data_IF_253534006965
#
_entry.id   IF_253534006965
#
_cell.length_a   1.000
_cell.length_b   1.000
_cell.length_c   1.000
_cell.angle_alpha   90.00
_cell.angle_beta   90.00
_cell.angle_gamma   90.00
#
_symmetry.space_group_name_H-M   'P 1'
#
loop_
_entity.id
_entity.type
_entity.pdbx_description
1 polymer ?
#
# COMPACT_ATOMS: atom_id res chain seq x y z
N UNK A 1 -28.66 -10.20 18.62
CA UNK A 1 -27.00 -10.24 17.86
C UNK A 1 -26.86 -11.46 18.96
N UNK A 2 -26.33 -12.51 18.71
CA UNK A 2 -25.50 -13.49 19.14
C UNK A 2 -23.69 -13.07 19.71
N UNK A 3 -23.55 -12.62 20.27
CA UNK A 3 -21.81 -12.99 20.41
C UNK A 3 -21.49 -14.43 20.55
N UNK A 4 -20.26 -14.95 19.69
CA UNK A 4 -19.57 -16.33 20.28
C UNK A 4 -18.45 -15.76 21.57
N UNK A 5 -18.17 -17.09 21.81
CA UNK A 5 -16.91 -17.13 23.31
C UNK A 5 -15.79 -15.87 22.85
N UNK A 6 -15.38 -15.59 21.37
CA UNK A 6 -14.70 -15.08 21.17
C UNK A 6 -14.75 -13.49 20.82
N UNK A 7 -15.95 -13.38 21.43
CA UNK A 7 -16.28 -11.59 20.62
C UNK A 7 -16.76 -11.16 19.51
N UNK A 8 -17.12 -12.25 18.63
CA UNK A 8 -16.87 -12.02 16.84
C UNK A 8 -18.90 -12.09 17.11
N UNK A 9 -19.23 -10.21 16.37
CA UNK A 9 -20.61 -10.55 15.88
C UNK A 9 -20.49 -11.38 14.97
N UNK A 10 -21.46 -12.09 14.47
CA UNK A 10 -22.13 -12.95 13.71
C UNK A 10 -23.21 -12.57 13.10
N UNK A 11 -22.70 -11.94 12.16
CA UNK A 11 -23.94 -10.78 10.77
C UNK A 11 -24.34 -11.60 10.06
N UNK A 12 -25.40 -11.56 9.60
CA UNK A 12 -25.97 -13.13 8.53
C UNK A 12 -26.43 -11.53 7.80
N UNK A 13 -25.48 -11.78 6.64
CA UNK A 13 -26.74 -10.65 5.47
C UNK A 13 -27.56 -11.16 4.80
N UNK A 14 -29.11 -10.75 5.43
CA UNK A 14 -30.71 -11.09 4.99
C UNK A 14 -30.95 -10.31 3.41
N UNK A 15 -30.14 -9.85 3.01
CA UNK A 15 -30.27 -9.78 1.40
C UNK A 15 -29.98 -10.61 0.61
N UNK A 16 -29.42 -11.52 0.84
CA UNK A 16 -28.30 -12.23 -0.12
C UNK A 16 -28.93 -13.08 -1.20
N UNK A 17 -29.74 -13.36 -1.36
CA UNK A 17 -30.44 -13.89 -2.38
C UNK A 17 -29.83 -13.91 -3.75
N UNK A 18 -29.58 -12.49 -3.92
CA UNK A 18 -29.23 -11.93 -5.12
C UNK A 18 -27.53 -12.07 -5.58
N UNK A 19 -26.49 -12.24 -4.24
CA UNK A 19 -25.43 -12.06 -4.35
C UNK A 19 -24.77 -13.63 -4.60
N UNK A 20 -23.56 -13.84 -5.34
CA UNK A 20 -22.73 -15.35 -5.43
C UNK A 20 -22.16 -15.48 -4.24
N UNK A 21 -22.36 -16.57 -3.83
CA UNK A 21 -21.77 -17.45 -1.99
C UNK A 21 -20.67 -17.04 -2.41
N UNK A 22 -19.26 -16.37 -2.96
CA UNK A 22 -17.88 -16.04 -2.55
C UNK A 22 -17.94 -14.47 -2.00
N UNK A 23 -19.01 -13.87 -2.70
CA UNK A 23 -19.20 -12.48 -2.62
C UNK A 23 -20.22 -12.64 -1.26
N UNK A 24 -21.40 -13.18 -0.86
CA UNK A 24 -21.73 -13.06 0.58
C UNK A 24 -20.56 -13.32 1.61
N UNK A 25 -19.96 -14.77 1.19
CA UNK A 25 -18.71 -15.19 2.67
C UNK A 25 -17.73 -13.35 2.76
N UNK A 26 -17.52 -13.31 1.43
CA UNK A 26 -16.27 -11.57 1.69
C UNK A 26 -17.03 -10.83 2.50
N UNK A 27 -18.40 -10.64 2.23
CA UNK A 27 -19.38 -9.31 3.29
C UNK A 27 -19.23 -9.66 4.18
N UNK A 28 -20.03 -11.35 5.15
CA UNK A 28 -19.92 -11.30 6.21
C UNK A 28 -18.56 -11.22 6.60
N UNK A 29 -17.41 -11.62 6.08
CA UNK A 29 -15.91 -11.43 6.61
C UNK A 29 -15.76 -9.98 7.01
N UNK A 30 -16.24 -9.46 6.20
CA UNK A 30 -16.08 -7.87 6.42
C UNK A 30 -16.88 -7.15 7.16
N UNK A 31 -18.31 -7.50 7.62
CA UNK A 31 -18.91 -7.35 8.71
C UNK A 31 -18.53 -7.77 9.97
N UNK A 32 -17.92 -9.19 10.06
CA UNK A 32 -17.46 -9.67 11.34
C UNK A 32 -16.01 -9.06 11.85
N UNK A 33 -15.04 -7.99 11.00
CA UNK A 33 -13.84 -7.56 11.11
C UNK A 33 -13.90 -6.40 12.23
N UNK A 34 -13.48 -6.47 13.51
CA UNK A 34 -13.07 -6.06 14.48
C UNK A 34 -12.36 -4.57 14.03
N UNK A 35 -11.66 -4.74 12.73
CA UNK A 35 -10.58 -3.73 12.65
C UNK A 35 -11.36 -2.43 11.71
N UNK A 36 -12.35 -3.59 10.87
CA UNK A 36 -13.56 -2.60 10.29
C UNK A 36 -14.27 -1.61 10.90
N UNK A 37 -15.37 -2.10 11.94
CA UNK A 37 -15.46 -1.69 12.88
C UNK A 37 -14.98 -0.34 13.54
N UNK A 38 -13.45 -0.82 13.92
CA UNK A 38 -12.76 0.19 14.49
C UNK A 38 -12.49 1.36 13.04
N UNK A 39 -12.00 1.03 12.23
CA UNK A 39 -11.90 1.95 11.29
C UNK A 39 -13.07 2.94 11.52
N UNK A 40 -14.28 2.51 11.55
CA UNK A 40 -15.87 3.12 11.08
C UNK A 40 -15.50 4.18 12.47
N UNK A 41 -15.20 3.57 13.84
CA UNK A 41 -15.59 4.62 14.79
C UNK A 41 -14.29 5.88 15.02
N UNK A 42 -12.87 5.47 14.22
CA UNK A 42 -11.59 6.03 14.10
C UNK A 42 -11.70 7.00 13.17
N UNK A 43 -12.74 7.11 12.40
CA UNK A 43 -13.07 7.69 10.95
C UNK A 43 -11.81 7.69 9.77
N UNK A 44 -11.79 6.43 9.64
CA UNK A 44 -10.69 5.87 8.85
C UNK A 44 -11.13 5.28 7.37
N UNK A 45 -10.73 5.47 6.67
CA UNK A 45 -11.40 4.99 5.51
C UNK A 45 -11.48 3.69 4.96
N UNK A 46 -10.39 2.81 5.74
CA UNK A 46 -10.66 1.32 5.38
C UNK A 46 -9.87 0.86 6.36
N UNK A 47 -9.79 -0.93 7.29
CA UNK A 47 -9.09 -1.18 7.87
C UNK A 47 -7.48 -1.56 7.73
N UNK A 48 -6.87 -1.18 6.12
CA UNK A 48 -6.05 -0.82 5.79
C UNK A 48 -4.96 -0.03 6.30
N UNK A 49 -5.75 1.23 7.12
CA UNK A 49 -5.07 2.21 7.34
C UNK A 49 -4.45 1.77 8.99
N UNK A 50 -4.43 1.07 9.74
CA UNK A 50 -3.70 0.44 10.91
C UNK A 50 -2.84 -0.51 10.37
N UNK A 51 -2.70 -0.98 9.18
CA UNK A 51 -1.68 -2.10 8.64
C UNK A 51 -0.37 -0.66 8.54
N UNK A 52 -0.72 0.46 8.01
CA UNK A 52 0.74 1.37 7.79
C UNK A 52 0.66 2.22 8.96
N UNK A 53 -0.36 2.56 9.84
CA UNK A 53 -0.10 2.98 10.90
C UNK A 53 0.78 1.93 11.98
N UNK A 54 0.89 0.70 12.53
CA UNK A 54 1.29 -0.12 12.81
C UNK A 54 2.71 -0.30 12.23
N UNK A 55 2.85 -0.19 10.85
CA UNK A 55 4.60 -0.14 10.32
C UNK A 55 5.32 1.35 10.73
N UNK A 56 4.55 2.51 10.28
CA UNK A 56 5.28 3.92 10.19
C UNK A 56 5.40 3.79 11.93
N UNK A 57 4.05 3.77 13.17
CA UNK A 57 4.63 3.04 14.45
C UNK A 57 6.06 2.86 14.52
N UNK A 58 6.43 1.60 14.15
CA UNK A 58 7.68 1.16 14.64
C UNK A 58 8.90 1.47 13.80
N UNK A 59 8.65 2.06 12.56
CA UNK A 59 10.09 2.36 12.00
C UNK A 59 9.96 3.67 11.45
N UNK A 60 8.90 4.72 11.99
CA UNK A 60 8.89 5.88 11.39
C UNK A 60 9.57 6.48 10.55
N UNK A 61 9.01 6.07 9.33
CA UNK A 61 9.48 6.34 7.72
C UNK A 61 9.08 7.47 7.24
N UNK A 62 7.14 7.55 8.18
CA UNK A 62 6.42 9.19 7.45
C UNK A 62 6.75 9.98 8.39
N UNK A 63 7.56 10.84 8.16
CA UNK A 63 7.23 12.26 8.16
C UNK A 63 7.31 13.83 8.12
N UNK A 64 6.83 14.64 8.81
CA UNK A 64 6.02 15.89 8.65
C UNK A 64 7.26 16.83 7.37
N UNK A 65 6.81 16.99 6.32
CA UNK A 65 7.16 17.33 5.15
C UNK A 65 8.01 16.98 4.18
N UNK A 66 7.84 15.52 3.75
CA UNK A 66 8.13 14.80 3.20
C UNK A 66 7.39 14.43 1.34
N UNK A 67 7.79 14.09 0.68
CA UNK A 67 6.70 13.81 -0.42
C UNK A 67 6.31 11.53 -0.32
N UNK A 68 4.91 11.40 -0.84
CA UNK A 68 4.95 10.08 -0.32
C UNK A 68 3.97 10.12 -1.51
N UNK A 69 4.35 8.74 -2.73
CA UNK A 69 3.79 8.70 -3.27
C UNK A 69 2.89 7.17 -2.84
N UNK A 70 1.52 6.72 -3.19
CA UNK A 70 0.50 5.76 -3.04
C UNK A 70 -0.03 5.11 -3.98
N UNK A 71 0.66 3.71 -4.47
CA UNK A 71 -0.22 3.11 -5.30
C UNK A 71 -0.66 2.50 -5.03
N UNK A 72 -2.22 2.16 -5.68
CA UNK A 72 -3.44 0.81 -5.10
C UNK A 72 -4.07 2.29 -4.11
N UNK A 73 -4.41 3.27 -4.02
CA UNK A 73 -4.53 4.06 -2.74
C UNK A 73 -5.87 3.46 -2.32
N UNK A 74 -6.93 3.21 -3.48
CA UNK A 74 -8.56 3.31 -2.79
C UNK A 74 -8.65 2.12 -2.02
N UNK A 75 -9.53 2.37 -0.71
CA UNK A 75 -10.71 3.45 -0.74
C UNK A 75 -9.51 4.89 0.14
N UNK A 76 -8.40 4.98 0.04
CA UNK A 76 -7.75 5.86 0.70
C UNK A 76 -7.05 5.46 2.23
N UNK A 77 -7.37 4.55 2.78
CA UNK A 77 -6.67 4.24 3.81
C UNK A 77 -5.50 5.02 4.37
N UNK A 78 -4.33 4.12 3.04
CA UNK A 78 -3.03 4.73 3.37
C UNK A 78 -2.75 5.70 3.19
N UNK A 79 -3.18 6.62 1.87
CA UNK A 79 -3.04 8.12 2.06
C UNK A 79 -3.54 8.80 3.30
N UNK A 80 -5.07 8.72 3.54
CA UNK A 80 -5.50 9.25 4.67
C UNK A 80 -4.25 9.24 5.60
N UNK A 81 -3.46 8.06 6.08
CA UNK A 81 -2.26 8.34 7.36
C UNK A 81 -1.36 8.89 6.74
N UNK A 82 -0.79 8.57 5.34
CA UNK A 82 0.56 9.15 5.08
C UNK A 82 0.40 11.37 4.81
N UNK A 83 -1.19 11.48 4.32
CA UNK A 83 -1.53 12.64 4.85
C UNK A 83 -1.13 13.39 5.96
N UNK A 84 -2.17 13.21 6.98
CA UNK A 84 -1.81 13.13 8.42
C UNK A 84 -0.60 13.42 8.98
N UNK A 85 0.18 12.34 8.28
CA UNK A 85 1.59 12.15 9.45
C UNK A 85 2.70 13.12 8.59
N UNK A 86 2.33 13.56 7.41
CA UNK A 86 3.25 14.17 6.49
C UNK A 86 3.06 15.70 6.41
N UNK A 87 1.85 15.91 7.07
CA UNK A 87 1.40 17.47 6.97
C UNK A 87 1.03 17.88 6.00
N UNK A 88 0.30 17.34 5.10
CA UNK A 88 0.46 17.59 3.65
C UNK A 88 -0.72 18.59 3.63
N UNK A 89 -2.20 18.19 3.98
CA UNK A 89 -3.24 18.97 4.37
C UNK A 89 -3.01 20.87 4.89
N UNK A 90 -1.61 20.90 5.18
CA UNK A 90 -1.42 21.69 6.34
C UNK A 90 0.18 22.51 5.03
N UNK A 91 0.30 21.80 3.86
CA UNK A 91 1.31 22.45 3.01
C UNK A 91 2.82 22.24 3.98
N UNK A 92 2.71 20.96 4.50
CA UNK A 92 4.18 20.93 4.88
C UNK A 92 5.02 19.83 4.24
N UNK A 93 4.05 18.51 3.48
CA UNK A 93 4.58 17.50 2.88
C UNK A 93 3.70 17.65 1.76
N UNK A 94 3.63 16.51 0.96
CA UNK A 94 2.95 15.92 -0.28
C UNK A 94 2.67 14.63 -0.36
N UNK A 95 1.06 14.04 -0.79
CA UNK A 95 0.97 12.71 -1.05
C UNK A 95 0.16 13.07 -2.39
N UNK A 96 0.79 12.11 -3.17
CA UNK A 96 0.34 11.76 -4.33
C UNK A 96 -0.39 10.14 -4.33
N UNK A 97 -1.56 10.17 -4.68
CA UNK A 97 -2.22 8.70 -4.78
C UNK A 97 -2.75 8.35 -6.24
N UNK A 98 -2.36 7.12 -6.21
CA UNK A 98 -2.70 6.71 -7.60
C UNK A 98 -4.27 5.38 -7.62
N UNK A 99 -4.73 4.85 -8.11
CA UNK A 99 -5.90 3.57 -8.30
C UNK A 99 -6.54 3.85 -9.80
N UNK A 100 -6.88 2.51 -9.90
CA UNK A 100 -7.73 2.12 -10.71
C UNK A 100 -9.31 2.06 -10.65
N UNK A 101 -9.59 2.83 -9.27
CA UNK A 101 -10.75 2.85 -8.65
C UNK A 101 -11.20 4.52 -8.51
N UNK A 102 -12.20 4.70 -8.74
CA UNK A 102 -12.12 6.01 -8.07
C UNK A 102 -12.18 6.45 -6.36
N UNK A 103 -11.71 6.94 -6.00
CA UNK A 103 -11.20 7.46 -4.50
C UNK A 103 -12.13 8.82 -4.40
N UNK A 104 -12.77 9.08 -3.00
CA UNK A 104 -13.25 10.05 -2.70
C UNK A 104 -11.98 11.30 -2.15
N UNK A 105 -12.17 12.82 -2.39
CA UNK A 105 -11.33 13.49 -2.00
C UNK A 105 -10.66 13.47 -0.56
N UNK A 106 -9.24 12.82 -0.38
CA UNK A 106 -8.89 13.84 0.79
C UNK A 106 -7.82 14.82 0.81
N UNK A 107 -8.48 15.66 2.37
CA UNK A 107 -7.41 16.81 2.03
C UNK A 107 -5.96 16.33 2.21
N UNK A 108 -4.72 17.31 1.56
CA UNK A 108 -3.49 16.99 1.39
C UNK A 108 -3.41 16.02 0.50
N UNK A 109 -3.97 15.17 -0.35
CA UNK A 109 -3.73 14.36 -1.07
C UNK A 109 -4.08 14.76 -2.80
N UNK A 110 -3.46 14.69 -3.57
CA UNK A 110 -3.43 14.78 -5.12
C UNK A 110 -3.68 13.54 -5.72
N UNK A 111 -4.98 12.86 -6.18
CA UNK A 111 -5.25 11.83 -6.55
C UNK A 111 -5.40 11.68 -8.31
N UNK A 112 -4.97 10.65 -9.06
CA UNK A 112 -5.43 10.59 -10.16
C UNK A 112 -6.24 9.12 -10.48
N UNK A 113 -7.13 9.02 -11.11
CA UNK A 113 -7.59 7.71 -11.19
C UNK A 113 -6.69 7.14 -12.70
N UNK A 114 -5.60 6.48 -12.68
CA UNK A 114 -5.22 5.42 -13.86
C UNK A 114 -4.43 3.70 -12.90
N UNK A 115 -4.30 3.67 -14.33
CA UNK A 115 -3.48 2.32 -14.41
C UNK A 115 -2.12 2.52 -14.09
N UNK A 116 -1.96 1.95 -12.99
CA UNK A 116 -0.31 1.71 -12.17
C UNK A 116 0.88 1.13 -13.84
N UNK A 117 0.19 0.15 -14.99
CA UNK A 117 0.53 -0.63 -15.34
C UNK A 117 0.84 0.14 -17.11
N UNK A 118 0.10 1.49 -17.27
CA UNK A 118 0.34 1.80 -18.21
C UNK A 118 1.48 2.69 -18.59
N UNK A 119 1.56 2.28 -19.85
CA UNK A 119 3.09 2.75 -20.30
C UNK A 119 3.39 4.05 -19.85
N UNK A 120 2.94 5.16 -19.91
CA UNK A 120 2.48 6.78 -19.36
C UNK A 120 2.66 7.27 -17.96
N UNK A 121 2.43 6.03 -17.13
CA UNK A 121 1.51 5.96 -15.51
C UNK A 121 3.40 6.94 -15.03
N UNK A 122 4.54 6.15 -14.99
CA UNK A 122 5.35 6.37 -14.59
C UNK A 122 6.07 7.98 -14.81
N UNK A 123 5.71 8.75 -16.10
CA UNK A 123 5.97 9.67 -16.38
C UNK A 123 4.75 10.80 -15.55
N UNK A 124 3.38 10.86 -15.93
CA UNK A 124 2.40 10.98 -14.92
C UNK A 124 2.51 11.15 -13.78
N UNK A 125 3.26 10.45 -12.79
CA UNK A 125 3.45 10.23 -11.65
C UNK A 125 4.60 11.36 -11.16
N UNK A 126 5.84 11.25 -11.66
CA UNK A 126 6.68 12.06 -11.98
C UNK A 126 6.39 13.72 -12.07
N UNK A 127 5.50 13.79 -12.87
CA UNK A 127 5.26 15.23 -13.12
C UNK A 127 4.18 15.80 -12.42
N UNK A 128 3.68 14.61 -11.65
CA UNK A 128 2.51 15.24 -10.39
C UNK A 128 3.31 15.17 -9.00
N UNK A 129 4.88 14.77 -8.81
CA UNK A 129 5.48 14.95 -7.52
C UNK A 129 6.10 16.11 -8.08
N UNK A 130 6.42 16.70 -8.82
CA UNK A 130 7.62 17.67 -9.45
C UNK A 130 8.59 17.39 -8.61
N UNK A 131 9.26 15.71 -8.23
CA UNK A 131 10.67 15.79 -7.96
C UNK A 131 10.51 14.11 -7.62
N UNK A 132 11.59 13.87 -6.65
CA UNK A 132 11.97 12.77 -6.19
C UNK A 132 11.06 12.45 -4.83
N UNK A 133 10.44 11.01 -4.81
CA UNK A 133 9.99 11.13 -3.64
C UNK A 133 10.67 10.62 -2.39
N UNK A 134 10.13 10.33 -0.88
CA UNK A 134 10.86 10.57 -0.08
C UNK A 134 10.48 8.77 0.19
N UNK A 135 9.01 8.03 0.00
CA UNK A 135 8.62 7.12 0.32
C UNK A 135 7.62 6.79 -0.80
N UNK A 136 7.59 5.63 -1.11
CA UNK A 136 6.91 4.80 -1.86
C UNK A 136 6.25 3.90 -1.12
N UNK A 137 4.71 3.77 -1.15
CA UNK A 137 4.15 3.07 -0.84
C UNK A 137 2.99 2.10 -2.06
N UNK A 138 2.50 1.11 -1.75
CA UNK A 138 2.12 0.06 -2.68
C UNK A 138 1.31 -1.13 -1.56
N UNK A 139 0.16 -0.93 -1.44
CA UNK A 139 -1.03 -2.02 -1.74
C UNK A 139 -1.59 -2.12 -2.27
N UNK A 140 -0.84 -2.24 -3.84
CA UNK A 140 -1.93 -2.89 -4.98
C UNK A 140 -2.09 -4.52 -4.53
N UNK A 141 -3.20 -4.93 -5.04
CA UNK A 141 -3.37 -6.21 -5.74
C UNK A 141 -4.18 -6.80 -6.75
N UNK A 142 -3.61 -7.72 -7.42
CA UNK A 142 -4.28 -8.58 -8.37
C UNK A 142 -5.95 -8.79 -8.04
N UNK A 143 -6.69 -8.36 -9.32
CA UNK A 143 -7.91 -9.16 -8.94
C UNK A 143 -7.58 -10.97 -9.13
N UNK A 144 -8.29 -11.39 -8.37
CA UNK A 144 -8.19 -12.69 -8.38
C UNK A 144 -8.71 -13.59 -9.16
N UNK A 145 -8.15 -14.37 -10.17
CA UNK A 145 -8.99 -15.11 -11.37
C UNK A 145 -9.51 -16.24 -10.80
N UNK A 146 -8.97 -17.05 -9.61
CA UNK A 146 -9.47 -18.27 -8.69
C UNK A 146 -8.21 -19.18 -9.15
N UNK A 147 -7.21 -19.36 -10.03
CA UNK A 147 -5.98 -19.78 -10.37
C UNK A 147 -5.21 -19.17 -8.98
N UNK A 148 -4.85 -19.93 -7.62
CA UNK A 148 -4.04 -19.71 -7.07
C UNK A 148 -2.38 -19.28 -7.54
N UNK A 149 -2.27 -20.04 -8.30
CA UNK A 149 -0.88 -19.77 -8.84
C UNK A 149 -0.34 -18.64 -9.77
N UNK A 150 -1.67 -18.55 -10.72
CA UNK A 150 -1.37 -17.45 -11.67
C UNK A 150 -2.19 -15.67 -10.51
N UNK A 151 -2.81 -16.08 -9.80
CA UNK A 151 -2.90 -15.02 -8.83
C UNK A 151 -1.81 -14.95 -8.01
N UNK A 152 -0.43 -15.44 -7.62
CA UNK A 152 0.50 -15.31 -7.12
C UNK A 152 1.21 -14.66 -8.23
N UNK A 153 1.51 -15.22 -9.24
CA UNK A 153 2.40 -14.40 -10.09
C UNK A 153 2.28 -13.08 -10.72
N UNK A 154 0.83 -12.55 -10.78
CA UNK A 154 0.35 -11.26 -11.09
C UNK A 154 0.42 -10.32 -9.72
N UNK A 155 0.67 -10.82 -8.54
CA UNK A 155 0.57 -10.25 -6.98
C UNK A 155 2.12 -9.73 -7.01
N UNK A 156 3.13 -10.69 -7.61
CA UNK A 156 4.75 -10.06 -7.56
C UNK A 156 4.85 -9.55 -9.08
N UNK A 157 4.68 -9.40 -10.33
CA UNK A 157 4.63 -8.68 -11.20
C UNK A 157 4.22 -7.55 -10.16
N UNK A 158 3.37 -7.20 -9.95
CA UNK A 158 3.12 -5.74 -9.65
C UNK A 158 3.75 -5.53 -8.38
N UNK A 159 4.35 -6.21 -7.90
CA UNK A 159 5.29 -5.83 -6.44
C UNK A 159 6.68 -5.57 -7.11
N UNK A 160 7.19 -6.43 -8.26
CA UNK A 160 8.15 -5.98 -8.99
C UNK A 160 8.02 -4.59 -9.66
N UNK A 161 7.27 -4.44 -10.54
CA UNK A 161 6.88 -2.94 -10.95
C UNK A 161 6.87 -1.73 -9.87
N UNK A 162 6.65 -2.09 -8.94
CA UNK A 162 6.21 -0.97 -8.04
C UNK A 162 7.52 -0.62 -7.32
N UNK A 163 8.36 -2.01 -7.43
CA UNK A 163 10.19 -1.62 -6.72
C UNK A 163 10.81 -0.95 -7.53
N UNK A 164 10.66 -1.37 -9.43
CA UNK A 164 11.59 -0.25 -10.37
C UNK A 164 10.89 0.81 -9.90
N UNK A 165 9.82 1.12 -10.19
CA UNK A 165 9.23 2.39 -9.88
C UNK A 165 9.91 3.71 -8.79
N UNK A 166 9.71 2.27 -7.19
CA UNK A 166 10.67 3.40 -6.53
C UNK A 166 11.85 3.35 -6.51
N UNK A 167 12.58 2.70 -7.13
CA UNK A 167 13.91 2.78 -7.64
C UNK A 167 14.02 4.19 -8.67
N UNK A 168 13.10 4.17 -9.40
CA UNK A 168 13.31 5.34 -10.53
C UNK A 168 13.08 6.61 -10.11
N UNK A 169 12.15 6.71 -8.71
CA UNK A 169 11.53 7.90 -8.12
C UNK A 169 11.81 8.27 -6.62
N UNK A 170 12.62 7.44 -6.06
CA UNK A 170 12.99 7.86 -4.71
C UNK A 170 14.02 8.35 -4.50
N UNK A 171 14.24 9.31 -3.82
CA UNK A 171 16.09 10.16 -3.62
C UNK A 171 16.50 8.56 -2.64
N UNK A 172 17.88 8.87 -2.95
CA UNK A 172 18.98 8.65 -1.67
C UNK A 172 18.20 8.63 0.01
N UNK A 173 18.76 7.31 0.41
CA UNK A 173 17.60 7.39 2.07
C UNK A 173 15.99 7.44 2.02
N UNK A 174 15.62 7.26 1.22
CA UNK A 174 14.43 7.32 0.69
C UNK A 174 13.66 6.00 1.05
N UNK A 175 12.68 5.39 1.29
CA UNK A 175 11.36 3.90 1.97
C UNK A 175 10.44 3.45 0.88
N UNK A 176 10.27 2.64 0.54
CA UNK A 176 9.52 1.55 -0.35
C UNK A 176 8.81 0.29 1.04
N UNK A 177 7.60 0.47 0.92
CA UNK A 177 6.66 -0.65 1.36
C UNK A 177 5.44 -0.98 0.75
N UNK A 178 5.78 -2.09 0.45
CA UNK A 178 4.91 -2.94 -0.26
C UNK A 178 4.34 -4.32 -0.11
N UNK A 179 2.83 -4.39 0.08
CA UNK A 179 2.54 -5.78 0.07
C UNK A 179 2.80 -6.87 -0.97
N UNK A 180 3.00 -8.17 0.28
CA UNK A 180 3.75 -9.28 -0.40
C UNK A 180 3.03 -10.19 0.47
N UNK A 181 2.64 -11.56 -0.63
CA UNK A 181 2.12 -12.25 -0.18
C UNK A 181 3.69 -13.64 -0.25
N UNK A 182 3.49 -14.36 1.07
CA UNK A 182 4.38 -15.58 1.60
C UNK A 182 4.50 -16.45 0.20
N UNK A 183 4.91 -16.75 -0.79
CA UNK A 183 5.02 -17.70 -1.93
C UNK A 183 6.62 -17.62 -2.32
N UNK A 184 7.23 -18.31 -2.29
CA UNK A 184 8.68 -19.05 -2.99
C UNK A 184 9.09 -18.17 -4.30
N UNK A 185 8.67 -17.20 -4.47
CA UNK A 185 8.69 -16.38 -5.84
C UNK A 185 9.55 -14.83 -5.31
N UNK A 186 9.66 -14.56 -4.41
CA UNK A 186 10.32 -13.35 -3.53
C UNK A 186 11.39 -13.56 -3.46
N UNK A 187 12.10 -14.35 -3.91
CA UNK A 187 13.73 -14.50 -3.83
C UNK A 187 14.26 -13.56 -4.71
N UNK A 188 13.80 -13.11 -6.07
CA UNK A 188 14.72 -12.65 -6.81
C UNK A 188 14.26 -10.72 -6.65
N UNK A 189 12.81 -10.79 -6.44
CA UNK A 189 12.67 -9.07 -5.65
C UNK A 189 13.33 -9.10 -4.26
N UNK A 190 13.64 -9.84 -3.53
CA UNK A 190 14.48 -9.63 -2.35
C UNK A 190 15.93 -9.55 -2.61
N UNK A 191 16.45 -9.84 -3.57
CA UNK A 191 18.12 -9.73 -3.62
C UNK A 191 18.16 -8.15 -4.41
N UNK A 192 17.22 -7.88 -5.33
CA UNK A 192 16.70 -6.75 -5.59
C UNK A 192 17.09 -5.69 -4.76
N UNK A 193 16.11 -5.62 -3.99
CA UNK A 193 15.77 -5.06 -2.49
C UNK A 193 17.06 -4.94 -2.00
N UNK A 194 17.68 -6.30 -1.30
CA UNK A 194 18.97 -6.07 -0.68
C UNK A 194 20.32 -5.43 -1.33
N UNK A 195 20.00 -5.35 -2.54
CA UNK A 195 21.31 -4.19 -3.20
C UNK A 195 20.69 -3.44 -3.48
N UNK A 196 19.64 -2.50 -3.24
CA UNK A 196 19.42 -1.19 -3.57
C UNK A 196 18.80 -0.31 -2.72
N UNK A 197 18.58 -1.34 -0.82
CA UNK A 197 18.32 -0.53 0.06
C UNK A 197 19.35 -1.07 1.63
N UNK A 198 19.69 -0.54 2.05
CA UNK A 198 20.59 -0.54 3.40
C UNK A 198 19.43 -1.65 4.21
N UNK A 199 18.30 -1.56 4.40
CA UNK A 199 17.42 -2.48 5.29
C UNK A 199 16.52 -3.01 4.56
N UNK A 200 16.41 -4.12 4.71
CA UNK A 200 14.97 -4.82 4.08
C UNK A 200 14.52 -6.09 5.38
N UNK A 201 13.13 -5.86 5.54
CA UNK A 201 12.60 -6.72 6.09
C UNK A 201 10.86 -6.74 5.86
N UNK A 202 10.77 -7.99 6.46
CA UNK A 202 9.40 -8.81 6.04
C UNK A 202 8.58 -7.97 6.99
N UNK A 203 7.56 -7.49 7.29
CA UNK A 203 6.53 -6.83 8.44
C UNK A 203 5.36 -7.67 8.67
N UNK A 204 4.96 -8.11 8.94
CA UNK A 204 3.03 -8.62 9.51
C UNK A 204 2.69 -7.95 10.37
N UNK A 205 1.84 -7.16 10.07
CA UNK A 205 0.99 -5.68 10.85
C UNK A 205 0.07 -7.01 12.10
N UNK A 206 -0.25 -6.82 12.97
CA UNK A 206 -1.21 -7.03 14.29
C UNK A 206 -2.58 -7.30 13.09
N UNK A 207 -3.32 -5.81 12.75
CA UNK A 207 -4.11 -5.53 12.20
C UNK A 207 -4.17 -6.81 10.87
N UNK A 208 -3.00 -7.56 10.41
CA UNK A 208 -2.87 -8.40 9.11
C UNK A 208 -4.01 -9.69 9.68
N UNK A 209 -5.23 -10.16 9.04
CA UNK A 209 -5.58 -11.48 9.51
C UNK A 209 -4.96 -12.77 9.52
N UNK A 210 -4.78 -13.68 10.78
CA UNK A 210 -4.18 -14.05 11.37
C UNK A 210 -3.83 -15.67 10.50
N UNK A 211 -4.51 -15.87 9.91
CA UNK A 211 -4.95 -16.75 8.25
C UNK A 211 -4.40 -16.00 7.04
N UNK A 212 -4.53 -14.98 6.97
CA UNK A 212 -3.50 -14.26 5.88
C UNK A 212 -2.49 -14.46 5.75
N UNK A 213 -1.54 -14.80 4.13
CA UNK A 213 -0.55 -14.84 3.76
C UNK A 213 -0.33 -13.76 3.60
N UNK A 214 -0.91 -12.57 3.71
CA UNK A 214 -0.27 -11.36 3.69
C UNK A 214 0.94 -10.52 4.28
N UNK A 215 2.08 -10.33 3.62
CA UNK A 215 3.02 -9.19 4.42
C UNK A 215 2.99 -8.07 3.98
N UNK A 216 3.92 -7.40 4.26
CA UNK A 216 4.65 -6.02 4.14
C UNK A 216 5.99 -6.35 3.83
N UNK A 217 6.68 -5.83 2.44
CA UNK A 217 8.22 -5.89 2.73
C UNK A 217 8.39 -4.34 2.99
N UNK A 218 9.42 -3.89 3.82
CA UNK A 218 10.05 -2.58 4.13
C UNK A 218 11.33 -2.63 4.05
N UNK A 219 11.60 -1.86 3.02
CA UNK A 219 12.93 -0.94 2.25
C UNK A 219 13.36 -0.05 2.51
N UNK A 220 14.27 0.44 3.32
CA UNK A 220 14.94 1.73 3.68
C UNK A 220 16.04 1.98 3.49
N UNK A 221 16.70 3.12 3.37
CA UNK A 221 17.97 3.76 3.37
C UNK A 221 18.33 3.72 1.60
N UNK A 222 17.34 4.26 0.53
CA UNK A 222 18.01 3.71 -1.09
C UNK A 222 18.99 4.11 -0.92
N UNK A 223 19.71 3.40 -1.63
CA UNK A 223 21.18 3.82 -2.18
C UNK A 223 21.45 4.48 -3.31
N UNK A 224 20.37 5.15 -3.87
CA UNK A 224 20.32 5.69 -5.42
C UNK A 224 21.00 4.32 -6.08
N UNK A 225 19.94 5.08 -7.74
CA UNK A 225 20.21 3.98 -8.95
C UNK A 225 22.03 4.37 -9.03
N UNK A 226 22.65 2.87 -9.17
CA UNK A 226 24.12 2.59 -9.20
C UNK A 226 24.25 3.07 -10.80
N UNK A 227 24.83 4.44 -10.98
CA UNK A 227 25.03 4.71 -12.09
C UNK A 227 25.28 6.42 -11.83
N UNK A 228 24.30 7.14 -11.11
CA UNK A 228 24.46 8.60 -11.15
C UNK A 228 25.95 9.27 -9.96
N UNK A 229 26.99 9.47 -11.22
CA UNK A 229 28.09 10.09 -10.95
C UNK A 229 27.61 11.03 -11.20
N UNK A 230 27.64 11.95 -10.14
CA UNK A 230 27.74 13.52 -10.82
C UNK A 230 27.96 14.05 -11.29
N UNK A 231 28.01 14.16 -12.80
CA UNK A 231 28.48 14.99 -13.80
C UNK A 231 28.44 16.67 -13.26
N UNK A 232 29.41 16.85 -13.57
CA UNK A 232 29.00 18.40 -12.83
C UNK A 232 28.88 18.99 -14.49
N UNK A 233 28.10 20.39 -14.11
CA UNK A 233 27.66 21.11 -15.26
C UNK A 233 28.71 21.54 -16.29
N UNK A 234 28.56 21.37 -17.15
CA UNK A 234 29.58 21.92 -18.76
C UNK A 234 29.28 23.51 -18.59
#
# INVERSE_FOLDING_TARGET
MAKDTTGRLHVTVKSAGRLKHSSKLWLERQLDDPYVQQAKRDGLRSRAAYKIIEIDDKYRFLKPGISVVDLGAAPGGWSQIAAKRVGSAEGRGQVIAIDLLEMPNIPGVTFAQMNFLDDNAPARLFEMMGGKADVVLSDMAANTTGHRKTDQLRIVGLVEDAAAFAADVLRPGGTFVAKVFQSGADATLMTQLKRDFATVKHVKPASSRKDSSERYVLAMGFRGAAGGADEPPV
#
